data_IF_267610680843
#
_entry.id   IF_267610680843
#
_cell.length_a   1.000
_cell.length_b   1.000
_cell.length_c   1.000
_cell.angle_alpha   90.00
_cell.angle_beta   90.00
_cell.angle_gamma   90.00
#
_symmetry.space_group_name_H-M   'P 1'
#
loop_
_entity.id
_entity.type
_entity.pdbx_description
1 polymer ?
#
# COMPACT_ATOMS: atom_id res chain seq x y z
N UNK A 1 -13.92 -8.60 18.22
CA UNK A 1 -13.38 -8.19 17.10
C UNK A 1 -12.93 -9.08 16.22
N UNK A 2 -12.97 -8.55 14.87
CA UNK A 2 -12.75 -9.57 13.93
C UNK A 2 -11.11 -9.29 13.39
N UNK A 3 -10.41 -10.16 12.92
CA UNK A 3 -8.99 -9.53 12.40
C UNK A 3 -9.18 -9.75 10.85
N UNK A 4 -9.74 -10.69 10.45
CA UNK A 4 -9.99 -10.63 9.39
C UNK A 4 -10.28 -9.49 8.57
N UNK A 5 -11.07 -8.69 9.06
CA UNK A 5 -11.42 -7.42 8.20
C UNK A 5 -10.48 -6.05 8.56
N UNK A 6 -9.61 -6.88 9.63
CA UNK A 6 -8.04 -5.77 10.09
C UNK A 6 -7.45 -6.12 8.65
N UNK A 7 -6.84 -7.48 8.58
CA UNK A 7 -6.28 -7.89 7.44
C UNK A 7 -6.65 -7.32 5.96
N UNK A 8 -7.92 -7.57 5.83
CA UNK A 8 -8.25 -6.95 4.74
C UNK A 8 -8.08 -5.21 4.28
N UNK A 9 -8.56 -5.06 5.64
CA UNK A 9 -7.83 -3.38 5.19
C UNK A 9 -6.86 -3.06 5.06
N UNK A 10 -5.95 -3.39 5.70
CA UNK A 10 -4.13 -3.60 5.77
C UNK A 10 -3.96 -3.82 4.20
N UNK A 11 -4.55 -4.74 3.59
CA UNK A 11 -3.84 -5.02 2.03
C UNK A 11 -4.26 -3.80 1.16
N UNK A 12 -5.47 -3.24 1.56
CA UNK A 12 -6.48 -2.60 0.71
C UNK A 12 -5.64 -1.10 0.76
N UNK A 13 -5.03 -0.83 1.77
CA UNK A 13 -3.66 0.07 2.22
C UNK A 13 -2.38 0.08 1.53
N UNK A 14 -1.85 -1.19 1.62
CA UNK A 14 -0.65 -1.46 0.84
C UNK A 14 -0.78 -1.39 -0.50
N UNK A 15 -2.29 -2.10 -1.28
CA UNK A 15 -2.51 -1.88 -2.68
C UNK A 15 -2.32 -0.64 -3.34
N UNK A 16 -3.11 0.17 -2.52
CA UNK A 16 -3.21 1.79 -2.46
C UNK A 16 -2.22 2.70 -2.59
N UNK A 17 -1.06 2.17 -1.70
CA UNK A 17 -0.01 2.70 -1.72
C UNK A 17 1.05 2.50 -2.77
N UNK A 18 0.90 0.98 -3.63
CA UNK A 18 1.96 0.23 -4.67
C UNK A 18 1.54 1.15 -5.96
N UNK A 19 -0.20 1.70 -5.65
CA UNK A 19 -0.87 2.42 -7.19
C UNK A 19 -0.17 3.59 -6.79
N UNK A 20 -0.18 4.39 -5.55
CA UNK A 20 0.77 6.01 -5.22
C UNK A 20 1.51 6.46 -5.80
N UNK A 21 2.64 4.77 -5.61
CA UNK A 21 3.70 4.71 -6.00
C UNK A 21 4.31 5.17 -7.47
N UNK A 22 3.39 4.36 -8.02
CA UNK A 22 3.33 3.75 -9.59
C UNK A 22 3.30 4.95 -10.28
N UNK A 23 2.15 6.03 -9.93
CA UNK A 23 2.19 6.97 -10.54
C UNK A 23 3.06 8.31 -10.25
N UNK A 24 4.05 8.10 -9.53
CA UNK A 24 5.23 8.63 -8.68
C UNK A 24 6.41 8.42 -8.85
N UNK A 25 6.55 7.42 -9.56
CA UNK A 25 7.94 6.50 -9.53
C UNK A 25 9.05 7.23 -9.68
N UNK A 26 9.27 7.86 -10.37
CA UNK A 26 10.77 8.59 -10.39
C UNK A 26 10.87 9.34 -9.03
N UNK A 27 10.29 10.22 -8.36
CA UNK A 27 10.23 10.47 -6.44
C UNK A 27 10.34 9.14 -5.84
N UNK A 28 9.53 8.21 -6.22
CA UNK A 28 9.92 6.89 -4.85
C UNK A 28 11.10 6.51 -5.40
N UNK A 29 11.93 6.48 -6.27
CA UNK A 29 13.10 5.88 -7.00
C UNK A 29 14.22 6.89 -6.44
N UNK A 30 13.83 8.18 -6.39
CA UNK A 30 14.75 9.32 -5.61
C UNK A 30 14.85 9.13 -4.27
N UNK A 31 13.98 9.19 -3.34
CA UNK A 31 13.78 8.90 -2.11
C UNK A 31 14.48 7.74 -1.33
N UNK A 32 14.10 6.61 -2.35
CA UNK A 32 14.50 5.28 -2.00
C UNK A 32 16.17 5.03 -1.99
N UNK A 33 16.84 5.73 -3.28
CA UNK A 33 17.76 5.77 -3.69
C UNK A 33 18.47 6.60 -2.51
N UNK A 34 18.29 7.33 -2.19
CA UNK A 34 19.36 8.45 -1.59
C UNK A 34 18.62 8.84 0.32
N UNK A 35 17.68 8.63 0.40
CA UNK A 35 17.87 8.45 1.71
C UNK A 35 18.70 7.31 2.83
N UNK A 36 19.22 7.86 3.82
CA UNK A 36 20.64 7.55 4.70
C UNK A 36 20.25 5.79 5.47
N UNK A 37 18.57 6.12 5.92
CA UNK A 37 18.06 4.98 6.71
C UNK A 37 17.02 4.55 6.04
N UNK A 38 16.38 3.90 6.66
CA UNK A 38 15.07 3.20 6.58
C UNK A 38 13.84 3.85 6.80
N UNK A 39 14.30 4.75 8.56
CA UNK A 39 13.40 5.50 8.86
C UNK A 39 13.17 6.43 7.81
N UNK A 40 14.43 7.61 7.38
CA UNK A 40 14.44 8.43 6.78
C UNK A 40 13.62 8.30 5.18
N UNK A 41 13.50 7.04 4.62
CA UNK A 41 12.78 7.05 3.46
C UNK A 41 11.45 6.54 4.14
N UNK A 42 11.27 6.03 4.79
CA UNK A 42 9.39 5.84 5.22
C UNK A 42 9.40 7.56 5.79
N UNK A 43 10.03 8.40 6.19
CA UNK A 43 9.66 9.69 6.55
C UNK A 43 9.10 10.81 5.55
N UNK A 44 10.20 10.37 4.38
CA UNK A 44 10.12 10.93 2.89
C UNK A 44 8.66 10.34 2.21
N UNK A 45 8.37 8.95 2.20
CA UNK A 45 7.59 8.56 1.76
C UNK A 45 6.48 9.21 1.78
N UNK A 46 6.20 9.35 3.11
CA UNK A 46 4.92 10.09 3.94
C UNK A 46 4.80 11.14 3.45
N UNK A 47 5.67 12.16 3.69
CA UNK A 47 5.66 13.90 3.21
C UNK A 47 5.46 13.71 1.30
N UNK A 48 6.29 13.21 1.09
CA UNK A 48 6.45 13.18 -0.71
C UNK A 48 4.95 12.86 -1.36
N UNK A 49 4.39 11.66 -0.77
CA UNK A 49 3.71 10.64 -1.46
C UNK A 49 2.20 10.65 -0.75
N UNK A 50 1.95 11.61 0.80
CA UNK A 50 0.98 11.64 1.14
C UNK A 50 0.10 10.09 2.00
N UNK A 51 1.38 9.04 1.95
CA UNK A 51 1.14 8.22 2.53
C UNK A 51 1.12 7.97 4.15
N UNK A 52 0.09 6.89 4.75
CA UNK A 52 0.25 6.74 6.10
C UNK A 52 1.68 5.84 6.37
N UNK A 53 1.96 6.11 7.69
CA UNK A 53 3.04 4.86 8.00
C UNK A 53 3.54 3.87 7.41
N UNK A 54 2.33 3.33 7.77
CA UNK A 54 2.19 1.81 7.23
C UNK A 54 1.96 1.56 5.94
N UNK A 55 0.96 2.15 5.06
CA UNK A 55 1.94 2.53 3.28
C UNK A 55 3.37 2.33 2.99
N UNK A 56 3.88 3.53 3.93
CA UNK A 56 5.25 4.00 3.39
C UNK A 56 6.38 3.03 3.86
N UNK A 57 6.04 2.50 5.05
CA UNK A 57 6.74 1.10 4.89
C UNK A 57 6.22 0.03 4.05
N UNK A 58 5.48 -0.11 3.76
CA UNK A 58 5.23 -1.52 3.19
C UNK A 58 6.11 -0.90 1.45
N UNK A 59 5.98 -0.18 1.03
CA UNK A 59 6.81 0.68 -0.23
C UNK A 59 8.13 0.30 -0.21
N UNK A 60 8.52 0.82 0.78
CA UNK A 60 9.69 0.71 1.21
C UNK A 60 10.48 -0.63 1.46
N UNK A 61 9.31 -1.33 2.52
CA UNK A 61 9.95 -3.16 1.90
C UNK A 61 10.08 -3.55 0.72
N UNK A 62 9.68 -3.45 -0.44
CA UNK A 62 9.34 -3.92 -1.64
C UNK A 62 10.66 -3.85 -2.30
N UNK A 63 10.86 -4.47 -3.04
CA UNK A 63 12.24 -4.81 -3.86
C UNK A 63 11.55 -4.32 -5.44
N UNK A 64 12.91 -2.97 -6.06
CA UNK A 64 12.77 -2.48 -6.92
C UNK A 64 12.22 -3.10 -7.79
N UNK A 65 12.39 -4.65 -8.40
CA UNK A 65 11.61 -4.72 -9.36
C UNK A 65 10.29 -5.16 -9.22
N UNK A 66 9.95 -4.99 -8.01
CA UNK A 66 8.21 -4.89 -7.79
C UNK A 66 7.82 -3.22 -7.60
N UNK A 67 8.47 -2.37 -7.03
CA UNK A 67 7.92 -1.06 -7.49
C UNK A 67 8.20 -0.46 -8.69
N UNK A 68 8.92 -1.02 -9.59
CA UNK A 68 9.01 -1.04 -11.26
C UNK A 68 7.83 -1.70 -11.94
N UNK A 69 7.49 -2.98 -11.43
CA UNK A 69 6.55 -3.88 -12.26
C UNK A 69 4.76 -2.99 -11.74
N UNK A 70 4.77 -2.35 -11.29
CA UNK A 70 3.59 -2.09 -10.78
C UNK A 70 2.92 -1.45 -12.51
N UNK A 71 2.08 -2.07 -12.42
CA UNK A 71 0.89 -1.18 -13.69
C UNK A 71 -0.14 -0.69 -13.29
N UNK A 72 -0.52 0.61 -13.40
CA UNK A 72 -1.54 1.25 -12.38
C UNK A 72 -2.91 0.62 -12.98
N UNK A 73 -3.28 0.66 -14.41
CA UNK A 73 -4.05 -0.23 -14.68
C UNK A 73 -4.73 -1.36 -13.97
N UNK A 74 -3.82 -2.57 -14.05
CA UNK A 74 -3.76 -3.41 -13.61
C UNK A 74 -4.25 -3.39 -11.62
N UNK A 75 -3.90 -2.52 -11.26
CA UNK A 75 -3.13 -2.45 -9.77
C UNK A 75 -4.49 -1.80 -9.79
N UNK A 76 -5.31 -0.91 -10.29
CA UNK A 76 -6.58 -0.26 -9.98
C UNK A 76 -7.73 -1.51 -9.78
N UNK A 77 -7.68 -2.86 -11.01
CA UNK A 77 -8.47 -3.32 -10.86
C UNK A 77 -8.25 -4.16 -9.69
N UNK A 78 -7.40 -4.95 -8.69
CA UNK A 78 -7.01 -5.43 -7.97
C UNK A 78 -7.64 -4.45 -6.99
N UNK A 79 -7.36 -3.22 -6.42
CA UNK A 79 -7.55 -2.73 -5.65
C UNK A 79 -9.67 -2.56 -5.57
N UNK A 80 -9.94 -2.85 -6.37
CA UNK A 80 -11.71 -2.81 -6.81
C UNK A 80 -12.03 -4.18 -5.96
N UNK A 81 -10.98 -5.55 -6.49
CA UNK A 81 -11.13 -6.73 -5.91
C UNK A 81 -11.25 -6.91 -4.75
N UNK A 82 -9.81 -5.86 -3.96
CA UNK A 82 -9.72 -5.91 -2.23
C UNK A 82 -10.96 -5.23 -1.78
N UNK A 83 -11.31 -4.07 -1.76
CA UNK A 83 -12.66 -3.64 -1.85
C UNK A 83 -13.86 -4.37 -1.58
N UNK A 84 -13.90 -5.30 -2.67
CA UNK A 84 -15.15 -6.40 -2.86
C UNK A 84 -15.44 -7.68 -1.37
N UNK A 85 -13.56 -8.15 -1.71
CA UNK A 85 -13.27 -8.90 -0.37
C UNK A 85 -13.64 -7.90 1.13
N UNK A 86 -13.26 -6.92 0.46
CA UNK A 86 -13.19 -6.35 2.44
C UNK A 86 -14.96 -5.91 2.68
N UNK A 87 -15.21 -5.55 1.61
CA UNK A 87 -16.84 -5.27 1.69
C UNK A 87 -17.39 -6.99 2.65
N UNK A 88 -16.93 -7.69 1.76
CA UNK A 88 -18.01 -9.40 1.97
C UNK A 88 -17.34 -9.72 3.49
N UNK A 89 -15.93 -9.23 3.29
CA UNK A 89 -15.21 -9.81 5.14
C UNK A 89 -16.16 -9.00 6.25
N UNK A 90 -16.39 -7.93 6.14
CA UNK A 90 -17.37 -6.68 7.09
C UNK A 90 -18.48 -7.29 6.72
N UNK A 91 -18.81 -7.41 6.19
CA UNK A 91 -20.85 -7.98 5.92
C UNK A 91 -20.62 -9.95 6.78
N UNK A 92 -20.10 -10.63 6.75
CA UNK A 92 -19.77 -11.91 7.29
C UNK A 92 -19.37 -11.62 8.68
N UNK A 93 -18.62 -10.16 9.53
CA UNK A 93 -18.09 -10.41 10.63
C UNK A 93 -20.02 -9.46 11.15
N UNK A 94 -20.45 -9.22 10.78
CA UNK A 94 -21.72 -8.62 11.92
C UNK A 94 -22.70 -10.22 12.24
N UNK A 95 -22.05 -11.35 11.14
CA UNK A 95 -22.49 -12.75 11.95
C UNK A 95 -22.06 -13.08 12.79
N UNK A 96 -20.59 -12.89 13.07
CA UNK A 96 -19.79 -13.52 13.91
C UNK A 96 -19.53 -12.71 15.12
N UNK A 97 -20.23 -13.65 16.27
CA UNK A 97 -20.06 -12.77 17.55
C UNK A 97 -19.79 -13.76 18.57
#
# INVERSE_FOLDING_TARGET
>A
MNDWVRYAEKEVICAKAMLTQAYRLEETIQILKFSRSYKEAVEKLMETLGLDEFGAKYVADQRLSVITGIIPDVQKEYIEELKKRLSNVKELAKYDR
#
